data_IF_511938345570
#
_entry.id   IF_511938345570
#
_cell.length_a   1.000
_cell.length_b   1.000
_cell.length_c   1.000
_cell.angle_alpha   90.00
_cell.angle_beta   90.00
_cell.angle_gamma   90.00
#
_symmetry.space_group_name_H-M   'P 1'
#
loop_
_entity.id
_entity.type
_entity.pdbx_description
1 polymer ?
#
# COMPACT_ATOMS: atom_id res chain seq x y z
N UNK A 1 20.47 -10.42 23.16
CA UNK A 1 21.00 -11.80 22.25
C UNK A 1 20.82 -11.97 21.08
N UNK A 2 22.09 -11.91 20.46
CA UNK A 2 21.90 -11.52 18.64
C UNK A 2 21.43 -13.03 18.34
N UNK A 3 20.02 -13.27 17.84
CA UNK A 3 19.75 -14.46 17.10
C UNK A 3 20.07 -14.28 15.64
N UNK A 4 20.82 -15.34 15.53
CA UNK A 4 21.16 -15.80 14.41
C UNK A 4 20.07 -15.05 13.30
N UNK A 5 20.48 -14.23 11.88
CA UNK A 5 18.57 -14.08 11.28
C UNK A 5 18.29 -15.58 10.69
N UNK A 6 17.06 -16.19 10.94
CA UNK A 6 16.32 -17.18 10.66
C UNK A 6 16.88 -17.42 9.39
N UNK A 7 17.51 -18.62 8.61
CA UNK A 7 17.88 -18.94 7.67
C UNK A 7 17.24 -18.55 6.06
N UNK A 8 16.19 -18.70 6.84
CA UNK A 8 14.27 -18.07 5.93
C UNK A 8 15.14 -16.92 5.46
N UNK A 9 14.85 -16.17 6.19
CA UNK A 9 15.06 -14.29 5.77
C UNK A 9 16.43 -14.07 5.06
N UNK A 10 17.38 -14.58 5.62
CA UNK A 10 18.53 -14.31 5.01
C UNK A 10 18.27 -14.92 3.63
N UNK A 11 17.82 -15.84 2.98
CA UNK A 11 17.54 -16.30 1.93
C UNK A 11 16.56 -15.43 1.31
N UNK A 12 15.48 -15.22 1.82
CA UNK A 12 14.66 -14.37 1.12
C UNK A 12 15.45 -12.68 0.75
N UNK A 13 16.28 -11.95 1.76
CA UNK A 13 16.94 -11.08 1.26
C UNK A 13 17.77 -11.55 0.29
N UNK A 14 18.31 -12.65 -0.29
CA UNK A 14 19.13 -12.12 -1.09
C UNK A 14 18.29 -11.99 -2.65
N UNK A 15 17.51 -12.26 -2.56
CA UNK A 15 16.15 -11.61 -3.46
C UNK A 15 16.42 -10.37 -3.76
N UNK A 16 16.52 -9.11 -3.54
CA UNK A 16 16.70 -7.90 -3.01
C UNK A 16 18.04 -7.68 -3.00
N UNK A 17 18.66 -7.38 -4.10
CA UNK A 17 19.76 -6.96 -4.77
C UNK A 17 20.67 -5.32 -4.02
N UNK A 18 19.44 -4.51 -3.90
CA UNK A 18 19.63 -3.20 -3.15
C UNK A 18 20.24 -3.18 -1.84
N UNK A 19 19.66 -4.30 -0.97
CA UNK A 19 20.34 -4.74 0.02
C UNK A 19 22.26 -5.19 0.50
N UNK A 20 22.73 -5.56 -0.84
CA UNK A 20 24.07 -5.72 -0.39
C UNK A 20 24.58 -4.57 -0.21
N UNK A 21 24.33 -3.47 -0.92
CA UNK A 21 24.69 -1.96 -1.11
C UNK A 21 24.39 -0.85 -0.34
N UNK A 22 22.94 -1.22 0.31
CA UNK A 22 22.19 -0.14 0.94
C UNK A 22 21.41 -0.96 2.41
N UNK A 23 21.98 -0.51 3.70
CA UNK A 23 20.67 -0.33 4.25
C UNK A 23 19.34 0.17 4.04
N UNK A 24 18.79 -0.42 3.43
CA UNK A 24 17.37 0.14 3.26
C UNK A 24 16.03 -0.03 3.75
N UNK A 25 15.67 1.14 4.29
CA UNK A 25 14.60 1.41 5.81
C UNK A 25 13.94 2.24 4.66
N UNK A 26 13.41 2.39 3.89
CA UNK A 26 12.63 3.45 3.10
C UNK A 26 11.52 2.88 2.37
N UNK A 27 11.05 1.38 2.62
CA UNK A 27 9.68 0.83 1.99
C UNK A 27 8.26 1.63 1.88
N UNK A 28 8.12 2.55 3.17
CA UNK A 28 6.90 3.26 3.27
C UNK A 28 7.40 4.36 1.86
N UNK A 29 8.05 5.07 1.59
CA UNK A 29 8.33 5.91 0.09
C UNK A 29 8.15 4.92 -0.92
N UNK A 30 9.15 3.57 -1.02
CA UNK A 30 9.27 2.61 -2.25
C UNK A 30 10.03 1.47 -1.86
N UNK A 31 9.91 0.47 -1.96
CA UNK A 31 10.79 -0.97 -1.64
C UNK A 31 11.27 -0.88 -3.00
N UNK A 32 12.64 -1.26 -3.11
CA UNK A 32 13.42 -2.56 -3.87
C UNK A 32 12.75 -3.63 -4.41
N UNK A 33 12.75 -3.98 -5.88
CA UNK A 33 12.10 -5.16 -5.98
C UNK A 33 12.66 -6.19 -5.94
N UNK A 34 12.29 -7.26 -5.89
CA UNK A 34 13.29 -8.64 -5.58
C UNK A 34 13.29 -9.03 -7.20
N UNK A 35 14.57 -10.00 -7.58
CA UNK A 35 14.42 -11.13 -8.02
C UNK A 35 13.53 -11.10 -9.36
N UNK A 36 12.57 -11.93 -8.59
CA UNK A 36 11.59 -12.69 -9.82
C UNK A 36 10.42 -11.31 -10.05
N UNK A 37 10.39 -9.89 -9.60
CA UNK A 37 9.48 -8.72 -10.30
C UNK A 37 10.56 -8.27 -11.38
N UNK A 38 12.01 -8.37 -11.33
CA UNK A 38 12.92 -7.75 -12.43
C UNK A 38 12.42 -9.09 -13.40
N UNK A 39 12.32 -9.97 -13.16
CA UNK A 39 12.40 -11.32 -14.23
C UNK A 39 11.25 -11.51 -15.20
N UNK A 40 10.19 -11.07 -14.26
CA UNK A 40 8.56 -10.57 -14.91
C UNK A 40 8.40 -9.77 -15.83
N UNK A 41 9.16 -8.55 -15.82
CA UNK A 41 8.91 -7.70 -16.16
C UNK A 41 10.03 -7.72 -17.92
N UNK A 42 11.33 -8.26 -17.30
CA UNK A 42 12.21 -8.48 -18.58
C UNK A 42 11.89 -9.40 -19.42
N UNK A 43 11.05 -10.39 -18.95
CA UNK A 43 10.55 -11.33 -19.90
C UNK A 43 9.50 -11.27 -20.62
N UNK A 44 8.74 -10.56 -20.21
CA UNK A 44 7.51 -9.30 -20.56
C UNK A 44 8.35 -8.59 -22.47
N UNK A 45 9.15 -7.81 -21.95
CA UNK A 45 10.20 -6.88 -22.95
C UNK A 45 10.81 -8.08 -24.05
N UNK A 46 11.51 -9.37 -23.64
CA UNK A 46 11.57 -10.25 -24.45
C UNK A 46 10.81 -11.02 -25.62
N UNK A 47 9.77 -10.90 -24.74
CA UNK A 47 8.57 -11.69 -25.88
C UNK A 47 8.73 -10.78 -27.02
N UNK A 48 8.08 -9.46 -26.45
CA UNK A 48 7.64 -8.29 -27.40
C UNK A 48 9.13 -8.00 -28.40
N UNK A 49 10.41 -7.92 -27.93
CA UNK A 49 11.52 -7.83 -28.94
C UNK A 49 11.35 -8.92 -30.06
N UNK A 50 10.98 -10.33 -29.76
CA UNK A 50 10.92 -11.58 -30.22
C UNK A 50 9.95 -11.34 -31.01
N UNK A 51 8.76 -11.28 -30.73
CA UNK A 51 7.66 -11.57 -31.43
C UNK A 51 6.77 -10.14 -31.84
N UNK A 52 7.15 -9.16 -31.31
CA UNK A 52 5.96 -8.50 -31.43
C UNK A 52 4.86 -8.44 -30.50
N UNK A 53 3.25 -8.60 -30.82
CA UNK A 53 2.42 -8.26 -29.99
C UNK A 53 1.77 -9.89 -30.24
N UNK A 54 2.27 -10.33 -30.61
CA UNK A 54 1.79 -12.18 -31.37
C UNK A 54 1.18 -12.80 -30.04
N UNK A 55 1.83 -12.31 -28.80
CA UNK A 55 1.28 -13.14 -27.49
C UNK A 55 0.49 -12.54 -26.99
N UNK A 56 -0.59 -11.45 -27.75
CA UNK A 56 -1.22 -10.80 -27.17
C UNK A 56 -2.44 -11.43 -26.10
N UNK A 57 -2.91 -12.70 -26.85
CA UNK A 57 -4.18 -13.49 -26.09
C UNK A 57 -3.63 -14.21 -24.68
N UNK A 58 -2.40 -14.62 -24.57
CA UNK A 58 -1.88 -15.02 -23.62
C UNK A 58 -1.34 -13.65 -22.50
N UNK A 59 -0.82 -12.22 -23.02
CA UNK A 59 -0.72 -11.54 -22.16
C UNK A 59 -2.00 -11.71 -21.17
N UNK A 60 -3.38 -11.05 -22.07
CA UNK A 60 -4.52 -11.17 -21.55
C UNK A 60 -4.61 -11.94 -20.41
N UNK A 61 -4.68 -13.52 -20.76
CA UNK A 61 -5.17 -14.71 -20.16
C UNK A 61 -4.19 -14.08 -18.42
N UNK A 62 -2.46 -14.33 -19.00
CA UNK A 62 -1.99 -13.39 -17.64
C UNK A 62 -2.25 -12.72 -17.06
N UNK A 63 -2.76 -11.26 -17.29
CA UNK A 63 -3.36 -10.55 -16.75
C UNK A 63 -4.23 -10.81 -15.60
N UNK A 64 -5.68 -12.07 -16.43
CA UNK A 64 -6.65 -12.36 -15.54
C UNK A 64 -6.00 -13.54 -14.75
N UNK A 65 -5.07 -13.65 -14.45
CA UNK A 65 -4.37 -14.57 -13.40
C UNK A 65 -3.84 -13.93 -12.59
N UNK A 66 -3.31 -12.73 -12.74
CA UNK A 66 -2.98 -11.66 -11.96
C UNK A 66 -4.01 -10.92 -11.12
N UNK A 67 -5.20 -10.97 -11.52
CA UNK A 67 -6.22 -10.88 -10.80
C UNK A 67 -6.68 -11.26 -9.93
N UNK A 68 -7.23 -13.28 -10.40
CA UNK A 68 -7.41 -14.05 -9.51
C UNK A 68 -6.33 -13.79 -8.19
N UNK A 69 -4.93 -13.19 -8.42
CA UNK A 69 -3.83 -13.91 -7.04
C UNK A 69 -4.33 -12.71 -6.49
N UNK A 70 -4.28 -11.20 -7.07
CA UNK A 70 -4.84 -9.67 -6.25
C UNK A 70 -6.01 -10.39 -5.65
N UNK A 71 -6.63 -10.77 -6.03
CA UNK A 71 -8.34 -11.13 -5.15
C UNK A 71 -8.39 -11.74 -4.35
N UNK A 72 -7.38 -13.21 -4.50
CA UNK A 72 -7.06 -14.38 -3.11
C UNK A 72 -6.33 -13.04 -1.83
N UNK A 73 -5.64 -12.46 -2.36
CA UNK A 73 -4.15 -12.10 -1.60
C UNK A 73 -5.01 -10.83 -0.68
N UNK A 74 -6.76 -9.89 -1.19
CA UNK A 74 -7.00 -9.18 -0.42
C UNK A 74 -8.18 -10.07 0.48
N UNK A 75 -8.49 -11.31 0.08
CA UNK A 75 -10.49 -12.03 0.33
C UNK A 75 -11.46 -11.40 -0.70
N UNK A 76 -11.40 -10.66 -1.63
CA UNK A 76 -12.71 -10.50 -2.25
C UNK A 76 -12.84 -11.51 -3.07
N UNK A 77 -14.66 -11.57 -2.80
CA UNK A 77 -15.21 -12.53 -3.01
C UNK A 77 -15.21 -13.22 -4.10
N UNK A 78 -14.69 -12.00 -5.39
CA UNK A 78 -14.28 -12.43 -6.88
C UNK A 78 -13.60 -12.20 -7.30
N UNK A 79 -12.71 -12.06 -8.46
CA UNK A 79 -11.30 -11.63 -9.09
C UNK A 79 -12.45 -10.05 -9.89
N UNK A 80 -13.17 -10.67 -10.38
CA UNK A 80 -14.58 -8.83 -10.96
C UNK A 80 -14.59 -8.27 -9.99
N UNK A 81 -14.07 -8.08 -8.69
CA UNK A 81 -14.52 -6.60 -7.86
C UNK A 81 -12.68 -6.24 -7.69
N UNK A 82 -12.00 -6.57 -8.71
CA UNK A 82 -10.35 -6.14 -8.65
C UNK A 82 -10.59 -5.15 -10.61
N UNK A 83 -9.81 -4.34 -9.83
CA UNK A 83 -9.64 -3.72 -11.20
C UNK A 83 -7.89 -3.17 -10.96
N UNK A 84 -7.06 -3.44 -12.26
CA UNK A 84 -5.74 -2.54 -12.11
C UNK A 84 -5.60 -0.86 -12.56
N UNK A 85 -5.08 -0.41 -11.47
CA UNK A 85 -4.27 1.09 -12.05
C UNK A 85 -3.06 1.32 -11.57
N UNK A 86 -2.54 2.40 -12.36
CA UNK A 86 -1.13 3.02 -12.00
C UNK A 86 -0.60 3.30 -10.99
N UNK A 87 -1.86 3.63 -9.60
CA UNK A 87 -1.33 4.12 -8.31
C UNK A 87 -2.54 4.04 -7.68
N UNK A 88 -2.46 4.43 -6.43
CA UNK A 88 -3.18 4.76 -5.09
C UNK A 88 -4.34 5.79 -5.66
N UNK A 89 -3.81 6.48 -5.95
CA UNK A 89 -4.37 8.36 -6.48
C UNK A 89 -5.40 7.72 -7.58
N UNK A 90 -4.85 7.54 -8.59
CA UNK A 90 -5.70 6.52 -9.75
C UNK A 90 -7.13 5.74 -8.87
N UNK A 91 -7.01 4.78 -8.42
CA UNK A 91 -7.72 4.12 -7.67
C UNK A 91 -8.79 4.80 -6.38
N UNK A 92 -7.84 5.91 -6.03
CA UNK A 92 -9.15 6.61 -5.00
C UNK A 92 -9.62 7.68 -5.69
N UNK A 93 -9.23 8.00 -7.09
CA UNK A 93 -10.09 9.06 -7.90
C UNK A 93 -11.61 8.24 -8.25
N UNK A 94 -11.01 6.59 -8.54
CA UNK A 94 -12.17 5.63 -9.10
C UNK A 94 -13.33 6.07 -8.41
N UNK A 95 -12.49 4.99 -6.97
CA UNK A 95 -13.66 5.08 -6.19
C UNK A 95 -14.68 6.16 -5.52
N UNK A 96 -14.06 7.18 -5.46
CA UNK A 96 -14.50 8.31 -5.72
C UNK A 96 -15.55 9.04 -6.43
N UNK A 97 -15.22 8.64 -7.81
CA UNK A 97 -16.26 8.59 -9.14
C UNK A 97 -17.63 7.73 -8.34
N UNK A 98 -17.32 6.54 -7.95
CA UNK A 98 -18.42 5.88 -7.89
C UNK A 98 -19.26 6.74 -5.98
N UNK A 99 -18.69 7.17 -5.54
CA UNK A 99 -19.23 7.76 -3.97
C UNK A 99 -19.92 8.57 -3.83
N UNK A 100 -18.96 10.04 -4.75
CA UNK A 100 -18.80 11.37 -4.23
C UNK A 100 -20.43 12.09 -3.98
N UNK A 101 -21.03 11.46 -4.68
CA UNK A 101 -22.74 11.78 -4.79
C UNK A 101 -23.32 11.00 -3.59
N UNK A 102 -22.87 10.13 -3.08
CA UNK A 102 -23.21 9.34 -1.73
C UNK A 102 -23.44 10.82 -0.62
N UNK A 103 -22.71 11.33 -0.55
CA UNK A 103 -22.99 12.28 1.19
C UNK A 103 -21.70 12.87 1.85
N UNK A 104 -21.46 13.28 3.01
CA UNK A 104 -20.49 13.91 3.25
C UNK A 104 -19.28 12.47 3.47
N UNK A 105 -18.04 12.87 3.79
CA UNK A 105 -17.28 11.67 4.48
C UNK A 105 -17.01 12.28 5.63
N UNK A 106 -16.27 10.97 6.41
CA UNK A 106 -15.86 11.06 7.75
C UNK A 106 -14.02 10.29 7.67
N UNK A 107 -13.05 11.05 7.79
CA UNK A 107 -11.79 10.85 7.45
C UNK A 107 -10.96 11.09 8.73
N UNK A 108 -9.79 10.82 8.74
CA UNK A 108 -8.86 11.75 9.62
C UNK A 108 -7.75 12.76 9.54
N UNK A 109 -7.50 13.80 10.06
CA UNK A 109 -6.16 14.74 10.15
C UNK A 109 -4.92 14.07 9.79
N UNK A 110 -4.36 12.63 9.72
CA UNK A 110 -3.13 12.31 9.59
C UNK A 110 -3.26 11.62 8.36
N UNK A 111 -3.96 11.72 7.20
CA UNK A 111 -4.42 10.83 6.36
C UNK A 111 -3.55 11.66 5.08
N UNK A 112 -2.99 10.79 3.80
CA UNK A 112 -2.24 11.21 2.48
C UNK A 112 -2.74 12.19 1.70
N UNK A 113 -2.92 12.81 0.77
CA UNK A 113 -3.10 13.96 0.51
C UNK A 113 -3.66 13.29 -0.79
N UNK A 114 -3.69 12.21 -1.13
CA UNK A 114 -4.13 11.41 -2.30
C UNK A 114 -5.24 10.91 -1.24
N UNK A 115 -5.47 10.59 -0.78
CA UNK A 115 -7.01 9.41 -0.08
C UNK A 115 -7.88 10.78 0.60
N UNK A 116 -7.47 12.32 0.64
CA UNK A 116 -8.47 13.56 0.50
C UNK A 116 -8.61 13.98 -0.33
N UNK A 117 -7.68 14.86 -0.98
CA UNK A 117 -7.86 15.72 -1.81
C UNK A 117 -9.01 15.35 -3.63
N UNK A 118 -9.21 13.77 -3.71
CA UNK A 118 -10.11 13.87 -4.63
C UNK A 118 -11.48 14.31 -3.90
N UNK A 119 -11.57 13.91 -2.98
CA UNK A 119 -12.93 14.23 -2.35
C UNK A 119 -12.99 15.91 -2.46
N UNK A 120 -12.13 16.77 -1.99
CA UNK A 120 -12.55 18.11 -1.83
C UNK A 120 -12.69 18.34 -3.39
N UNK A 121 -11.98 17.99 -3.89
CA UNK A 121 -12.23 18.40 -5.45
C UNK A 121 -13.50 18.27 -5.78
N UNK A 122 -14.07 17.33 -5.98
CA UNK A 122 -15.41 16.70 -6.53
C UNK A 122 -16.24 17.74 -5.13
N UNK A 123 -16.25 18.41 -4.56
CA UNK A 123 -17.32 19.09 -3.92
C UNK A 123 -17.84 18.50 -3.00
N UNK A 124 -16.97 17.01 -2.26
CA UNK A 124 -17.49 16.63 -1.23
C UNK A 124 -17.33 17.26 0.34
N UNK A 125 -18.38 17.53 1.34
CA UNK A 125 -17.62 17.82 2.59
C UNK A 125 -16.94 16.17 3.48
N UNK A 126 -16.18 16.65 4.25
CA UNK A 126 -15.50 16.02 4.62
C UNK A 126 -14.87 16.31 6.15
N UNK A 127 -15.25 15.67 7.37
CA UNK A 127 -15.77 15.67 8.61
C UNK A 127 -13.78 14.94 8.72
N UNK A 128 -13.13 15.83 9.12
CA UNK A 128 -12.00 15.41 9.43
C UNK A 128 -11.72 15.45 11.45
N UNK A 129 -11.20 13.83 11.80
CA UNK A 129 -11.41 13.61 13.13
C UNK A 129 -10.10 14.08 14.05
N UNK A 130 -9.64 14.86 14.60
CA UNK A 130 -8.31 14.73 15.60
C UNK A 130 -7.51 13.04 15.90
N UNK A 131 -6.16 13.34 16.11
CA UNK A 131 -5.63 11.79 16.79
C UNK A 131 -5.57 12.61 17.57
N UNK A 132 -5.14 11.84 18.41
CA UNK A 132 -5.13 11.51 20.37
C UNK A 132 -3.36 11.04 20.48
N UNK A 133 -2.99 11.69 20.65
CA UNK A 133 -1.08 10.90 21.05
C UNK A 133 -0.65 10.67 19.73
N UNK A 134 -0.96 10.98 18.53
CA UNK A 134 -1.02 9.98 17.59
C UNK A 134 -1.30 9.04 16.93
N UNK A 135 -2.54 8.95 17.61
CA UNK A 135 -3.52 7.38 17.65
C UNK A 135 -4.80 7.95 16.95
N UNK A 136 -5.31 7.43 15.64
CA UNK A 136 -7.08 7.63 15.46
C UNK A 136 -7.72 6.32 16.61
N UNK A 137 -8.75 7.45 17.09
CA UNK A 137 -9.28 6.25 17.99
C UNK A 137 -10.76 6.04 17.02
N UNK A 138 -11.46 4.84 17.91
CA UNK A 138 -12.51 4.00 16.46
C UNK A 138 -13.62 4.66 17.49
N UNK A 139 -13.90 5.52 17.97
CA UNK A 139 -14.46 5.99 18.93
C UNK A 139 -15.28 7.55 18.34
N UNK A 140 -14.20 8.46 17.50
CA UNK A 140 -14.31 9.18 16.46
C UNK A 140 -15.36 9.10 15.05
N UNK A 141 -15.53 7.67 14.98
CA UNK A 141 -15.81 7.13 14.22
C UNK A 141 -16.83 6.58 14.39
N UNK A 142 -17.47 6.60 15.38
CA UNK A 142 -18.78 6.11 15.82
C UNK A 142 -19.84 6.77 15.00
N UNK A 143 -21.46 6.57 14.68
CA UNK A 143 -22.33 6.76 14.12
C UNK A 143 -22.81 8.25 14.63
N UNK A 144 -22.23 8.56 16.04
CA UNK A 144 -23.02 9.67 16.61
C UNK A 144 -22.04 10.53 16.84
N UNK A 145 -20.80 10.30 16.46
CA UNK A 145 -19.97 11.33 16.19
C UNK A 145 -20.05 12.37 14.74
N UNK A 146 -20.65 11.28 13.59
CA UNK A 146 -20.81 12.01 12.66
C UNK A 146 -22.13 11.12 11.89
N UNK A 147 -23.34 11.42 12.47
CA UNK A 147 -24.15 11.19 11.84
C UNK A 147 -24.95 11.07 10.45
N UNK A 148 -24.55 12.30 9.75
CA UNK A 148 -24.93 12.39 8.18
C UNK A 148 -23.04 12.06 7.53
N UNK A 149 -22.28 11.13 7.64
CA UNK A 149 -21.53 10.86 6.93
C UNK A 149 -22.16 9.73 6.04
N UNK A 150 -21.99 9.62 4.90
CA UNK A 150 -22.13 8.67 3.96
C UNK A 150 -21.12 7.38 3.62
N UNK A 151 -19.95 8.10 3.75
CA UNK A 151 -18.58 7.38 3.78
C UNK A 151 -17.53 7.39 4.90
N UNK A 152 -17.19 6.30 5.28
CA UNK A 152 -15.83 6.36 6.38
C UNK A 152 -14.38 5.84 5.74
N UNK A 153 -13.42 7.01 5.21
CA UNK A 153 -12.47 6.70 4.97
C UNK A 153 -11.18 7.08 5.51
N UNK A 154 -10.26 5.51 5.46
CA UNK A 154 -9.36 6.11 6.36
C UNK A 154 -7.92 5.13 5.77
N UNK A 155 -6.93 5.19 5.74
CA UNK A 155 -5.80 4.24 5.99
C UNK A 155 -5.74 3.27 6.73
N UNK A 156 -5.15 2.05 6.53
CA UNK A 156 -4.70 1.21 7.41
C UNK A 156 -3.54 1.30 8.30
N UNK A 157 -2.28 1.82 7.77
CA UNK A 157 -1.59 2.34 8.19
C UNK A 157 -1.17 3.84 7.75
N UNK A 158 -1.05 4.61 8.78
CA UNK A 158 -0.95 6.23 8.48
C UNK A 158 0.65 6.10 8.37
N UNK A 159 0.96 7.39 7.19
CA UNK A 159 1.94 7.90 6.52
C UNK A 159 2.80 8.10 7.41
N UNK A 160 2.22 9.61 8.50
CA UNK A 160 2.61 10.48 9.31
C UNK A 160 3.91 9.16 10.23
N UNK A 161 3.17 8.56 11.16
CA UNK A 161 3.61 7.65 12.28
C UNK A 161 3.80 6.50 11.94
N UNK A 162 3.01 5.63 11.45
CA UNK A 162 2.77 4.82 10.97
C UNK A 162 1.80 3.77 11.93
N UNK A 163 1.06 4.39 12.60
CA UNK A 163 -0.52 4.28 13.42
C UNK A 163 -1.30 3.16 12.68
N UNK A 164 -1.38 2.25 12.87
CA UNK A 164 -1.71 0.78 12.08
C UNK A 164 -3.31 0.43 12.92
N UNK A 165 -4.25 0.39 11.94
CA UNK A 165 -6.07 0.54 12.43
C UNK A 165 -6.36 -0.88 12.37
N UNK A 166 -6.99 -1.62 13.12
CA UNK A 166 -7.74 -2.47 13.16
C UNK A 166 -8.90 -2.42 12.35
N UNK A 167 -8.95 -3.16 11.04
CA UNK A 167 -10.27 -2.49 10.11
C UNK A 167 -11.16 -4.14 9.89
N UNK A 168 -11.34 -4.97 11.53
CA UNK A 168 -12.50 -5.41 11.34
C UNK A 168 -13.24 -4.85 12.13
N UNK A 169 -12.50 -3.66 13.23
CA UNK A 169 -13.28 -3.52 14.39
C UNK A 169 -13.69 -2.01 13.58
N UNK A 170 -13.06 -1.56 12.79
CA UNK A 170 -13.68 -0.54 12.12
C UNK A 170 -14.89 -0.62 10.90
N UNK A 171 -14.89 -1.48 10.46
CA UNK A 171 -15.65 -2.46 9.45
C UNK A 171 -16.88 -2.73 10.57
N UNK A 172 -17.11 -2.95 11.75
CA UNK A 172 -17.86 -3.28 12.59
C UNK A 172 -18.91 -2.35 12.53
N UNK A 173 -18.59 -1.22 13.08
CA UNK A 173 -19.05 0.24 13.38
C UNK A 173 -19.47 1.23 12.10
N UNK A 174 -19.42 0.52 11.10
CA UNK A 174 -19.67 1.58 9.75
C UNK A 174 -21.48 1.89 9.78
N UNK A 175 -22.27 0.90 10.29
CA UNK A 175 -23.38 1.31 10.46
C UNK A 175 -24.02 1.59 9.36
N UNK A 176 -24.12 1.20 8.17
CA UNK A 176 -24.50 1.37 6.80
C UNK A 176 -24.11 2.16 5.83
N UNK A 177 -22.75 2.73 5.82
CA UNK A 177 -21.65 4.19 5.96
C UNK A 177 -20.95 3.33 4.84
N UNK A 178 -20.87 3.39 3.60
CA UNK A 178 -19.52 2.90 2.62
C UNK A 178 -18.22 2.82 3.66
N UNK A 179 -17.49 2.03 3.86
CA UNK A 179 -16.03 1.42 4.26
C UNK A 179 -15.13 1.84 3.35
N UNK A 180 -14.15 2.64 2.91
CA UNK A 180 -13.42 3.36 1.89
C UNK A 180 -11.93 3.35 2.92
N UNK A 181 -11.09 2.29 2.13
CA UNK A 181 -9.68 2.20 2.99
C UNK A 181 -8.30 1.86 1.78
N UNK A 182 -7.75 2.72 2.22
CA UNK A 182 -6.37 3.58 1.85
C UNK A 182 -5.19 2.10 2.41
N UNK A 183 -5.08 0.89 1.43
CA UNK A 183 -3.93 0.47 2.32
C UNK A 183 -2.55 -0.13 1.25
N UNK A 184 -2.29 1.76 1.35
CA UNK A 184 -0.63 1.88 0.14
C UNK A 184 0.56 1.91 1.46
N UNK A 185 0.28 1.82 2.56
CA UNK A 185 1.45 1.66 3.64
C UNK A 185 0.81 0.17 4.24
N UNK A 186 0.26 -0.83 3.43
CA UNK A 186 0.02 -2.11 4.43
C UNK A 186 -0.04 -3.35 3.74
N UNK A 187 -0.70 -3.23 2.69
CA UNK A 187 -0.93 -4.51 1.49
C UNK A 187 0.74 -4.60 1.35
N UNK A 188 0.80 -6.11 1.36
CA UNK A 188 2.21 -7.03 1.30
C UNK A 188 3.29 -6.92 2.78
N UNK A 189 2.48 -5.49 3.95
CA UNK A 189 3.36 -6.02 5.00
C UNK A 189 2.65 -6.69 6.09
N UNK A 190 0.67 -6.57 5.93
CA UNK A 190 -0.38 -7.08 6.81
C UNK A 190 -0.99 -7.66 6.13
N UNK A 191 -1.86 -8.75 6.82
CA UNK A 191 -2.83 -9.16 6.05
C UNK A 191 -3.97 -7.95 6.12
N UNK A 192 -4.89 -8.26 4.92
CA UNK A 192 -5.82 -7.85 4.55
C UNK A 192 -6.84 -8.73 4.22
N UNK A 193 -8.29 -8.83 4.54
CA UNK A 193 -9.53 -9.82 4.31
C UNK A 193 -11.15 -8.33 3.92
N UNK A 194 -11.13 -7.67 2.88
CA UNK A 194 -12.09 -7.33 2.53
C UNK A 194 -13.64 -7.47 3.09
N UNK A 195 -13.94 -8.78 3.49
CA UNK A 195 -14.62 -9.44 3.07
C UNK A 195 -15.33 -9.62 4.78
N UNK A 196 -14.02 -9.97 5.82
CA UNK A 196 -14.49 -9.84 7.58
C UNK A 196 -13.94 -8.75 8.07
N UNK A 197 -13.25 -7.26 7.00
CA UNK A 197 -13.34 -6.48 7.84
C UNK A 197 -14.50 -5.58 7.11
N UNK A 198 -15.07 -5.79 6.28
CA UNK A 198 -16.50 -5.03 5.77
C UNK A 198 -16.12 -4.21 5.29
N UNK A 199 -15.16 -3.97 4.23
CA UNK A 199 -14.50 -2.87 3.15
C UNK A 199 -15.09 -2.97 1.92
N UNK A 200 -16.06 -2.02 1.74
CA UNK A 200 -16.62 -1.43 0.29
C UNK A 200 -15.91 -1.40 -0.88
N UNK A 201 -14.75 -0.55 -0.33
CA UNK A 201 -13.62 -0.76 -1.67
C UNK A 201 -12.32 -0.06 -0.69
N UNK A 202 -11.43 -0.31 -1.74
CA UNK A 202 -9.72 -0.16 -1.14
C UNK A 202 -8.80 0.16 -2.14
N UNK A 203 -8.05 0.81 -2.37
CA UNK A 203 -6.84 0.89 -3.31
C UNK A 203 -5.35 1.01 -2.80
N UNK A 204 -4.59 0.25 -3.36
CA UNK A 204 -3.52 0.29 -3.06
C UNK A 204 -2.46 0.22 -4.37
N UNK A 205 -1.04 0.71 -3.98
CA UNK A 205 0.16 0.39 -4.76
C UNK A 205 0.93 -0.23 -5.09
N UNK A 206 1.66 -0.70 -5.66
CA UNK A 206 1.80 -2.17 -6.00
C UNK A 206 4.06 -1.87 -5.38
N UNK A 207 4.50 -0.62 -5.63
CA UNK A 207 5.94 -0.01 -5.33
C UNK A 207 6.36 0.17 -3.90
N UNK A 208 5.00 0.18 -2.92
CA UNK A 208 5.98 0.26 -1.55
C UNK A 208 5.87 -1.33 -0.80
N UNK A 209 5.00 -1.39 -0.33
CA UNK A 209 5.02 -2.69 0.58
C UNK A 209 5.07 -4.30 -0.40
N UNK A 210 4.20 -3.97 -1.33
CA UNK A 210 3.76 -5.17 -2.10
C UNK A 210 5.87 -5.27 -2.70
N UNK A 211 6.45 -4.72 -2.77
CA UNK A 211 7.67 -4.85 -3.79
C UNK A 211 7.62 -5.22 -5.50
N UNK A 212 6.37 -4.39 -6.00
CA UNK A 212 6.63 -4.90 -6.86
C UNK A 212 7.04 -3.41 -8.42
N UNK A 213 7.50 -2.84 -8.22
CA UNK A 213 7.74 -1.75 -8.51
C UNK A 213 6.76 -0.35 -8.66
N UNK A 214 7.12 0.27 -9.85
CA UNK A 214 6.00 1.54 -10.33
C UNK A 214 5.44 1.20 -11.52
N UNK A 215 4.18 1.74 -11.54
CA UNK A 215 3.22 1.55 -12.80
C UNK A 215 2.42 0.48 -12.93
N UNK A 216 2.39 -0.30 -11.61
CA UNK A 216 0.43 -0.86 -11.19
C UNK A 216 0.45 -0.71 -9.63
N UNK A 217 -1.03 -1.08 -9.21
CA UNK A 217 -1.92 -1.18 -8.44
C UNK A 217 -3.10 -1.77 -8.70
N UNK A 218 -3.67 -1.67 -7.59
CA UNK A 218 -4.87 -2.54 -7.62
C UNK A 218 -5.85 -1.59 -7.34
N UNK A 219 -7.65 -1.52 -7.05
CA UNK A 219 -8.43 -1.06 -6.94
C UNK A 219 -9.39 -2.56 -6.49
N UNK A 220 -10.55 -2.79 -5.27
CA UNK A 220 -11.40 -3.58 -4.63
C UNK A 220 -12.54 -2.73 -4.90
N UNK A 221 -13.44 -2.78 -5.34
CA UNK A 221 -14.76 -2.70 -5.13
C UNK A 221 -15.68 -3.95 -5.29
N UNK A 222 -16.17 -3.50 -3.98
CA UNK A 222 -17.36 -4.56 -3.64
C UNK A 222 -18.72 -4.66 -5.22
N UNK A 223 -19.03 -5.98 -5.39
CA UNK A 223 -20.16 -6.09 -6.46
C UNK A 223 -21.45 -4.74 -6.65
N UNK A 224 -22.07 -5.02 -5.37
CA UNK A 224 -23.11 -4.24 -4.77
C UNK A 224 -22.66 -2.79 -4.98
N UNK A 225 -21.53 -2.44 -4.91
CA UNK A 225 -21.33 -0.80 -5.17
C UNK A 225 -21.13 -0.50 -6.80
N UNK A 226 -20.20 -1.29 -7.68
CA UNK A 226 -19.74 -0.46 -8.54
C UNK A 226 -21.37 -1.50 -9.80
N UNK A 227 -21.74 -1.47 -9.85
CA UNK A 227 -22.94 -2.00 -10.03
C UNK A 227 -23.98 -1.39 -10.12
N UNK A 228 -24.27 -0.45 -8.96
CA UNK A 228 -25.30 0.66 -9.01
C UNK A 228 -24.64 2.23 -9.65
N UNK A 229 -23.32 1.66 -9.52
CA UNK A 229 -22.52 3.49 -9.85
C UNK A 229 -21.97 2.92 -11.48
N UNK A 230 -22.56 3.61 -12.58
CA UNK A 230 -21.58 3.47 -14.25
C UNK A 230 -20.06 3.94 -13.97
N UNK A 231 -19.33 3.49 -14.18
CA UNK A 231 -17.89 4.26 -14.30
C UNK A 231 -18.18 5.53 -15.28
N UNK A 232 -17.06 6.82 -14.93
CA UNK A 232 -17.47 7.97 -15.45
C UNK A 232 -16.47 8.41 -16.41
N UNK A 233 -15.56 7.19 -16.89
CA UNK A 233 -14.67 7.13 -18.01
C UNK A 233 -14.90 5.62 -18.58
N UNK A 234 -15.06 5.69 -19.60
CA UNK A 234 -15.16 3.81 -20.10
C UNK A 234 -14.36 3.81 -21.58
N UNK A 235 -13.29 3.29 -22.33
CA UNK A 235 -12.51 2.74 -23.21
C UNK A 235 -12.75 1.69 -23.96
N UNK A 236 -12.52 1.12 -25.20
CA UNK A 236 -12.65 0.01 -25.98
C UNK A 236 -12.94 -1.28 -25.02
N UNK A 237 -11.75 -1.33 -24.10
CA UNK A 237 -11.83 -2.44 -23.24
C UNK A 237 -13.32 -2.68 -21.87
N UNK A 238 -13.80 -1.34 -21.75
CA UNK A 238 -14.57 -1.34 -20.30
C UNK A 238 -16.05 -2.22 -21.50
N UNK A 239 -16.45 -2.50 -22.41
CA UNK A 239 -17.12 -3.26 -22.78
C UNK A 239 -16.92 -4.65 -23.17
N UNK A 240 -18.24 -5.29 -23.34
CA UNK A 240 -18.53 -6.84 -23.81
C UNK A 240 -18.20 -7.06 -24.71
N UNK A 241 -17.55 -8.00 -25.80
CA UNK A 241 -17.34 -8.17 -27.28
C UNK A 241 -16.19 -7.14 -27.26
N UNK A 242 -15.38 -6.82 -27.05
CA UNK A 242 -14.64 -5.29 -27.69
C UNK A 242 -13.59 -6.07 -28.75
N UNK A 243 -13.60 -7.19 -29.39
CA UNK A 243 -13.26 -6.89 -30.41
C UNK A 243 -14.04 -7.75 -31.77
N UNK A 244 -15.26 -6.86 -31.09
CA UNK A 244 -16.24 -6.53 -32.58
C UNK A 244 -16.24 -5.46 -33.12
N UNK A 245 -15.22 -4.76 -32.40
CA UNK A 245 -15.08 -2.77 -32.72
C UNK A 245 -16.59 -1.99 -33.11
N UNK A 246 -17.32 -2.37 -32.56
CA UNK A 246 -18.63 -1.88 -32.76
C UNK A 246 -18.64 -0.20 -31.85
N UNK A 247 -18.32 0.32 -32.41
CA UNK A 247 -18.53 1.42 -32.04
C UNK A 247 -19.63 2.94 -31.51
N UNK A 248 -20.84 1.72 -31.24
CA UNK A 248 -21.92 2.08 -30.75
C UNK A 248 -22.46 1.10 -29.82
N UNK A 249 -21.41 0.21 -29.31
CA UNK A 249 -21.79 -0.51 -28.53
C UNK A 249 -20.89 -0.26 -26.64
N UNK A 250 -22.55 0.32 -25.94
CA UNK A 250 -21.77 0.54 -24.34
C UNK A 250 -22.12 -0.57 -23.70
N UNK A 251 -22.00 -1.60 -24.09
CA UNK A 251 -22.84 -2.62 -22.91
C UNK A 251 -21.39 -3.17 -21.71
N UNK A 252 -21.09 -2.41 -20.77
CA UNK A 252 -20.36 -2.85 -20.10
C UNK A 252 -20.00 -4.11 -19.38
N UNK A 253 -19.21 -3.96 -19.55
CA UNK A 253 -18.57 -5.19 -18.49
C UNK A 253 -18.96 -5.93 -17.06
N UNK A 254 -19.55 -6.70 -17.03
CA UNK A 254 -20.11 -7.13 -15.18
C UNK A 254 -19.04 -7.27 -14.30
N UNK A 255 -17.89 -6.38 -14.55
CA UNK A 255 -16.97 -6.40 -13.31
C UNK A 255 -15.91 -5.11 -13.29
N UNK A 256 -15.45 -4.76 -12.44
CA UNK A 256 -14.15 -3.45 -12.33
C UNK A 256 -13.40 -3.41 -13.59
N UNK A 257 -13.03 -4.52 -14.59
CA UNK A 257 -12.57 -4.43 -15.62
C UNK A 257 -13.20 -3.20 -16.42
N UNK A 258 -14.33 -3.12 -16.52
CA UNK A 258 -15.02 -2.01 -17.10
C UNK A 258 -14.32 -0.59 -17.15
N UNK A 259 -13.34 -0.17 -15.76
CA UNK A 259 -12.87 0.73 -15.51
C UNK A 259 -11.50 0.52 -15.89
N UNK A 260 -10.82 -0.66 -16.85
CA UNK A 260 -9.76 -0.44 -17.69
C UNK A 260 -9.85 -0.42 -19.11
N UNK A 261 -10.08 1.20 -19.39
CA UNK A 261 -10.39 1.47 -20.38
C UNK A 261 -9.38 1.03 -21.86
N UNK A 262 -8.04 0.75 -21.89
CA UNK A 262 -7.42 0.76 -23.25
C UNK A 262 -6.49 -0.47 -22.90
N UNK A 263 -5.69 -1.00 -23.14
CA UNK A 263 -4.37 -1.88 -23.70
C UNK A 263 -3.72 -1.77 -21.72
N UNK A 264 -4.00 -3.15 -21.42
CA UNK A 264 -3.39 -3.13 -19.74
C UNK A 264 -1.50 -2.59 -20.41
N UNK A 265 -1.17 -1.84 -19.41
CA UNK A 265 0.56 -2.03 -19.06
C UNK A 265 1.07 -3.40 -18.72
N UNK A 266 0.80 -4.20 -19.45
CA UNK A 266 1.18 -5.88 -19.41
C UNK A 266 2.50 -6.16 -18.38
N UNK A 267 3.75 -5.20 -18.48
CA UNK A 267 5.04 -5.27 -17.81
C UNK A 267 4.79 -4.88 -16.47
N UNK A 268 3.94 -3.83 -15.63
CA UNK A 268 4.40 -3.49 -14.42
C UNK A 268 3.32 -4.75 -13.80
N UNK A 269 2.03 -4.98 -14.43
CA UNK A 269 0.62 -6.07 -14.27
C UNK A 269 1.80 -7.26 -13.64
N UNK A 270 2.38 -7.79 -14.67
CA UNK A 270 2.89 -9.15 -14.46
C UNK A 270 3.95 -8.73 -12.94
N UNK A 271 4.62 -7.52 -13.22
CA UNK A 271 5.42 -7.36 -11.62
C UNK A 271 4.36 -7.48 -10.45
N UNK A 272 3.48 -6.79 -10.69
CA UNK A 272 2.76 -6.77 -9.53
C UNK A 272 2.41 -8.68 -9.29
N UNK A 273 2.12 -9.35 -10.14
CA UNK A 273 1.81 -10.79 -9.69
C UNK A 273 2.70 -11.85 -9.09
N UNK A 274 3.93 -11.33 -9.96
CA UNK A 274 5.32 -12.13 -9.50
C UNK A 274 5.40 -11.50 -8.04
N UNK A 275 5.25 -9.90 -7.68
CA UNK A 275 5.39 -9.67 -6.61
C UNK A 275 4.12 -10.64 -5.25
N UNK A 276 2.72 -10.55 -5.79
CA UNK A 276 1.84 -11.10 -5.15
C UNK A 276 2.23 -12.71 -4.71
N UNK A 277 2.34 -13.23 -5.63
CA UNK A 277 3.25 -14.67 -5.56
C UNK A 277 4.00 -14.93 -4.45
N UNK A 278 4.96 -13.82 -4.79
CA UNK A 278 6.47 -14.78 -3.62
C UNK A 278 5.64 -13.74 -1.98
N UNK A 279 5.16 -12.91 -2.04
CA UNK A 279 4.29 -12.38 -0.59
C UNK A 279 3.33 -13.37 -0.37
N UNK A 280 2.26 -13.91 -0.67
CA UNK A 280 1.85 -15.29 -0.69
C UNK A 280 2.58 -16.68 -0.21
N UNK A 281 3.58 -16.94 -0.92
CA UNK A 281 4.03 -18.02 -1.09
C UNK A 281 5.29 -18.00 0.51
N UNK A 282 5.39 -16.69 0.75
CA UNK A 282 6.07 -16.55 2.41
C UNK A 282 4.70 -16.73 3.42
N UNK A 283 3.90 -16.26 2.78
CA UNK A 283 2.69 -16.36 3.90
C UNK A 283 2.55 -14.61 4.72
N UNK A 284 1.86 -14.08 4.36
CA UNK A 284 1.57 -12.53 4.92
C UNK A 284 1.49 -12.70 6.29
N UNK A 285 0.78 -13.31 6.84
CA UNK A 285 1.19 -13.02 8.73
C UNK A 285 2.65 -13.59 9.18
N UNK A 286 3.52 -14.26 8.54
CA UNK A 286 4.60 -14.32 8.80
C UNK A 286 5.78 -13.06 8.44
N UNK A 287 5.02 -12.42 7.38
CA UNK A 287 5.77 -11.33 7.01
C UNK A 287 4.83 -10.50 7.95
N UNK A 288 3.77 -10.06 8.61
CA UNK A 288 3.67 -9.30 9.58
C UNK A 288 4.40 -9.25 10.62
N UNK A 289 4.48 -10.74 11.18
CA UNK A 289 5.22 -11.41 12.84
C UNK A 289 6.60 -10.13 12.29
N UNK A 290 7.19 -10.64 11.25
CA UNK A 290 8.45 -10.27 11.10
C UNK A 290 8.71 -9.10 10.68
N UNK A 291 7.76 -8.20 10.10
CA UNK A 291 8.44 -6.77 10.44
C UNK A 291 7.41 -6.09 11.52
N UNK A 292 6.80 -6.65 12.53
CA UNK A 292 6.64 -6.01 13.64
C UNK A 292 7.44 -6.26 14.89
N UNK A 293 8.67 -7.52 14.92
CA UNK A 293 9.16 -7.92 15.33
C UNK A 293 10.69 -6.69 14.73
N UNK A 294 10.39 -6.44 13.68
CA UNK A 294 11.75 -5.78 13.85
C UNK A 294 11.90 -3.93 13.62
N UNK A 295 10.37 -3.99 13.82
CA UNK A 295 9.87 -2.72 14.13
C UNK A 295 9.99 -1.98 15.84
N UNK A 296 9.63 -3.53 16.55
CA UNK A 296 10.23 -3.34 18.19
C UNK A 296 11.10 -3.15 17.97
N UNK A 297 12.01 -4.08 17.65
CA UNK A 297 13.49 -4.26 17.99
C UNK A 297 14.32 -2.87 17.88
N UNK A 298 14.13 -2.47 16.45
CA UNK A 298 14.38 -0.66 16.51
C UNK A 298 14.31 0.23 17.64
N UNK A 299 12.68 0.15 17.69
CA UNK A 299 12.30 1.16 18.73
C UNK A 299 13.30 1.30 19.87
N UNK A 300 13.27 -0.26 20.29
CA UNK A 300 13.96 -0.65 21.74
C UNK A 300 15.30 -0.40 21.92
N UNK A 301 16.10 -0.45 20.93
CA UNK A 301 17.66 0.12 20.29
C UNK A 301 17.57 1.82 20.20
N UNK A 302 16.88 2.50 19.86
CA UNK A 302 16.54 4.06 19.69
C UNK A 302 15.98 4.91 20.87
N UNK A 303 15.21 3.96 21.77
CA UNK A 303 14.55 4.29 23.05
C UNK A 303 16.35 4.61 23.51
N UNK A 304 16.87 3.28 23.56
CA UNK A 304 17.72 2.72 24.97
C UNK A 304 19.12 3.66 24.45
N UNK A 305 19.14 4.49 23.12
CA UNK A 305 20.23 5.36 23.06
C UNK A 305 19.98 6.79 22.84
N UNK A 306 18.55 7.18 23.94
CA UNK A 306 18.01 8.36 24.15
C UNK A 306 17.24 8.89 22.71
N UNK A 307 16.99 8.63 21.65
CA UNK A 307 15.99 8.74 20.34
C UNK A 307 14.78 8.70 20.80
N UNK A 308 13.66 9.84 20.75
CA UNK A 308 12.49 9.78 20.94
C UNK A 308 11.81 9.09 19.90
N UNK A 309 10.51 7.90 19.90
CA UNK A 309 10.24 7.71 18.92
C UNK A 309 8.82 8.09 19.22
N UNK A 310 8.51 8.63 18.19
CA UNK A 310 6.58 9.24 18.13
C UNK A 310 5.82 8.58 17.27
N UNK A 311 5.70 7.31 16.94
CA UNK A 311 5.47 6.25 16.72
C UNK A 311 4.44 5.51 17.43
N UNK A 312 2.88 5.58 16.98
CA UNK A 312 2.01 5.11 18.60
C UNK A 312 2.67 3.44 19.02
N UNK A 313 2.91 3.22 20.34
CA UNK A 313 3.25 1.97 20.96
C UNK A 313 2.53 0.31 20.64
N UNK A 314 2.50 -0.14 21.65
CA UNK A 314 1.71 -1.82 21.29
C UNK A 314 0.53 -1.81 20.81
N UNK A 315 0.05 -2.39 20.11
CA UNK A 315 -1.83 -2.38 19.00
C UNK A 315 -1.74 -1.74 18.30
N UNK A 316 -0.84 -0.41 18.21
CA UNK A 316 -0.90 0.38 16.64
C UNK A 316 0.25 0.45 16.12
N UNK A 317 1.41 -0.44 16.40
CA UNK A 317 2.31 -0.49 15.52
C UNK A 317 2.27 -0.87 13.96
N UNK A 318 3.14 -0.73 13.23
CA UNK A 318 3.77 -1.01 11.51
C UNK A 318 5.03 -0.93 10.99
N UNK A 319 5.11 -1.28 10.56
CA UNK A 319 6.57 -1.34 9.65
C UNK A 319 7.47 -0.36 9.84
N UNK A 320 6.56 0.92 10.18
CA UNK A 320 7.17 2.98 10.32
C UNK A 320 7.23 3.13 11.64
N UNK A 321 8.43 3.55 11.61
CA UNK A 321 8.70 4.52 13.08
C UNK A 321 9.43 5.70 12.48
N UNK A 322 8.71 6.20 13.34
CA UNK A 322 9.00 7.90 13.18
C UNK A 322 10.25 8.49 14.53
N UNK A 323 11.14 8.61 14.17
CA UNK A 323 12.06 8.84 15.13
C UNK A 323 12.26 10.66 15.20
N UNK A 324 12.46 10.98 16.66
CA UNK A 324 12.87 12.42 17.11
C UNK A 324 14.52 12.56 16.38
N UNK A 325 14.88 13.36 15.70
CA UNK A 325 15.90 14.13 15.20
C UNK A 325 16.33 15.49 14.99
N UNK A 326 17.54 15.97 15.59
CA UNK A 326 17.37 17.47 14.89
C UNK A 326 18.01 17.49 13.76
N UNK A 327 17.46 18.93 12.99
CA UNK A 327 17.75 19.16 11.91
C UNK A 327 17.98 17.74 10.74
N UNK A 328 16.65 17.52 10.51
CA UNK A 328 15.92 16.04 10.38
C UNK A 328 16.88 15.78 8.65
N UNK A 329 17.03 16.78 7.78
CA UNK A 329 17.36 16.92 6.56
C UNK A 329 18.96 16.99 6.23
N UNK A 330 19.64 17.48 7.18
CA UNK A 330 21.18 17.14 7.41
C UNK A 330 21.09 15.63 8.00
N UNK A 331 20.45 15.37 9.02
CA UNK A 331 20.43 13.64 9.32
C UNK A 331 20.30 12.97 7.87
N UNK A 332 18.84 13.19 7.42
CA UNK A 332 19.14 12.16 5.85
C UNK A 332 20.24 12.09 5.38
N UNK A 333 20.75 13.30 5.29
CA UNK A 333 21.96 13.70 4.22
C UNK A 333 23.13 13.02 4.67
N UNK A 334 23.31 12.78 5.94
CA UNK A 334 24.41 12.06 6.48
C UNK A 334 24.47 10.34 6.61
N UNK A 335 22.93 10.33 6.93
CA UNK A 335 22.86 8.65 6.97
C UNK A 335 22.92 8.22 5.60
N UNK A 336 22.77 9.04 4.63
CA UNK A 336 22.75 8.49 2.99
C UNK A 336 24.01 8.53 2.61
N UNK A 337 24.90 9.30 2.43
CA UNK A 337 26.61 8.91 2.58
C UNK A 337 26.80 7.59 3.49
N UNK A 338 26.45 7.20 4.34
CA UNK A 338 26.77 6.04 5.05
C UNK A 338 25.75 4.43 4.47
N UNK A 339 25.14 4.95 3.45
CA UNK A 339 24.51 3.81 2.55
C UNK A 339 23.10 3.43 3.33
N UNK A 340 22.67 4.44 4.27
CA UNK A 340 21.33 3.70 4.77
C UNK A 340 20.75 4.96 4.37
N UNK A 341 19.58 4.34 3.49
CA UNK A 341 18.41 4.88 3.17
C UNK A 341 16.95 5.12 3.86
N UNK A 342 16.70 6.97 4.70
CA UNK A 342 15.34 6.38 5.38
C UNK A 342 14.75 8.02 4.90
N UNK A 343 13.35 8.34 5.34
CA UNK A 343 12.74 9.38 4.53
C UNK A 343 12.85 10.34 5.83
N UNK A 344 13.19 11.76 5.52
CA UNK A 344 13.26 13.38 6.11
C UNK A 344 11.12 13.44 6.41
N UNK A 345 11.17 13.85 7.85
CA UNK A 345 9.91 14.23 8.18
C UNK A 345 9.78 15.42 9.50
N UNK A 346 9.06 16.50 8.77
CA UNK A 346 9.31 18.12 10.02
C UNK A 346 9.56 17.42 11.59
N UNK A 347 9.08 16.65 12.03
CA UNK A 347 9.60 16.40 13.59
C UNK A 347 10.82 15.43 13.49
N UNK A 348 11.65 14.81 12.59
CA UNK A 348 12.78 13.99 12.16
C UNK A 348 12.75 12.45 11.27
N UNK A 349 12.92 11.97 11.42
CA UNK A 349 13.42 11.01 10.03
C UNK A 349 12.04 9.62 10.64
N UNK A 350 11.51 9.31 9.43
CA UNK A 350 10.71 8.25 9.21
C UNK A 350 11.63 7.22 8.49
N UNK A 351 11.55 5.69 9.45
CA UNK A 351 12.53 4.47 9.17
C UNK A 351 11.10 3.96 8.89
N UNK A 352 11.32 2.74 7.71
CA UNK A 352 10.62 1.97 7.19
C UNK A 352 11.42 0.45 7.14
N UNK A 353 10.84 -0.62 8.26
CA UNK A 353 11.23 -1.76 8.00
C UNK A 353 10.43 -2.86 7.41
N UNK A 354 10.86 -3.69 6.13
CA UNK A 354 10.49 -4.93 5.88
C UNK A 354 11.02 -6.02 6.43
N UNK A 355 10.22 -6.86 5.78
CA UNK A 355 10.25 -8.24 6.13
C UNK A 355 12.09 -8.99 5.70
N UNK A 356 12.60 -8.08 5.02
CA UNK A 356 13.67 -8.40 4.05
C UNK A 356 15.33 -7.71 4.68
N UNK A 357 14.49 -6.66 5.76
CA UNK A 357 15.41 -6.36 6.86
C UNK A 357 16.39 -6.91 7.75
N UNK A 358 17.30 -6.80 8.12
CA UNK A 358 17.64 -7.85 9.53
C UNK A 358 17.85 -6.60 10.37
N UNK A 359 18.46 -7.57 11.55
CA UNK A 359 18.70 -6.93 13.46
C UNK A 359 19.80 -5.41 12.29
N UNK A 360 21.05 -6.75 11.85
CA UNK A 360 22.14 -5.51 11.46
C UNK A 360 21.91 -4.14 10.98
N UNK A 361 20.68 -4.51 9.96
CA UNK A 361 20.34 -2.98 9.51
C UNK A 361 19.64 -1.73 10.54
N UNK A 362 18.90 -2.20 11.80
CA UNK A 362 18.31 -1.70 12.99
C UNK A 362 19.91 -1.08 13.71
N UNK A 363 20.56 -2.18 13.61
CA UNK A 363 22.29 -1.45 14.44
C UNK A 363 22.65 -0.69 13.81
N UNK A 364 22.99 -0.55 12.38
CA UNK A 364 23.41 0.12 11.27
C UNK A 364 23.08 1.77 11.43
N UNK A 365 21.72 1.73 11.37
CA UNK A 365 21.18 3.05 11.72
C UNK A 365 21.57 3.37 12.90
N UNK A 366 21.11 2.84 14.26
CA UNK A 366 21.58 3.13 15.56
C UNK A 366 22.43 3.76 15.82
N UNK A 367 23.70 2.92 15.22
CA UNK A 367 25.13 3.60 15.17
C UNK A 367 25.03 4.99 14.85
N UNK A 368 24.47 5.09 13.26
CA UNK A 368 25.16 6.00 12.68
C UNK A 368 24.06 7.63 13.31
N UNK A 369 22.90 7.31 13.83
CA UNK A 369 22.09 8.41 14.59
C UNK A 369 22.86 8.83 16.17
N UNK A 370 24.15 7.71 16.41
CA UNK A 370 24.82 8.11 17.57
C UNK A 370 25.70 8.70 17.01
N UNK A 371 26.43 7.89 16.31
CA UNK A 371 27.66 9.15 15.47
C UNK A 371 27.34 11.14 15.04
N UNK A 372 25.69 10.92 14.68
CA UNK A 372 25.08 12.26 14.11
C UNK A 372 25.03 13.19 15.28
N UNK A 373 24.07 12.71 16.17
CA UNK A 373 24.45 13.63 17.27
C UNK A 373 25.43 14.17 18.25
N UNK A 374 26.68 13.87 18.02
CA UNK A 374 27.87 14.02 18.53
C UNK A 374 28.23 15.07 17.71
N UNK A 375 27.79 15.37 16.28
CA UNK A 375 28.45 16.32 15.91
C UNK A 375 28.39 17.65 16.09
N UNK A 376 29.19 18.83 16.23
CA UNK A 376 29.15 19.72 16.68
C UNK A 376 27.93 20.79 16.18
N UNK A 377 27.22 21.85 16.37
CA UNK A 377 26.06 21.97 15.46
C UNK A 377 26.50 23.26 14.52
#
# INVERSE_FOLDING_TARGET
MSQALDPVWKELREQFPATRDWVYLNSAAGSPVPRVVSEAVNGFYRDLEGGGDRLWEDWLGRVEHVRHQVARFVGAAEPGEIAFVPNTSSGINLIVDLLAGAGPVLSDEMEFPTVTLPWIHRGVHLNMVPSIEGVIRIESFSPEYAPKAATMLLSHVQFVNGCRLDLEQFGAIKAGRHFVVCASQSAGAFPIDVQKAQIDALASAGHKWMCAGYGAGFVYVKRELFEKHPPRAIGWLSVQDPFLFDNLNVRLLPSMRRTEMGCPPFGPIFALGAAVELLAGIGIEKIAERVLYLNEYLTFRLERKGFPVLSPGEGFRSGQTLVEVERPADAVAFLKERKILVTEKPEGIRVATHFFNSEEDCEALVRALGEYSRQPV
#
